data_IF_901357952999
#
_entry.id   IF_901357952999
#
_cell.length_a   1.000
_cell.length_b   1.000
_cell.length_c   1.000
_cell.angle_alpha   90.00
_cell.angle_beta   90.00
_cell.angle_gamma   90.00
#
_symmetry.space_group_name_H-M   'P 1'
#
loop_
_entity.id
_entity.type
_entity.pdbx_description
1 polymer ?
#
# COMPACT_ATOMS: atom_id res chain seq x y z
N UNK A 1 2.50 -11.15 -8.09
CA UNK A 1 1.35 -10.62 -8.12
C UNK A 1 0.99 -9.56 -8.59
N UNK A 2 -0.54 -8.98 -9.06
CA UNK A 2 -0.36 -8.11 -10.09
C UNK A 2 -1.08 -6.64 -9.18
N UNK A 3 -1.15 -5.68 -9.35
CA UNK A 3 -1.12 -4.66 -8.89
C UNK A 3 -2.45 -4.35 -7.53
N UNK A 4 -3.59 -4.66 -8.31
CA UNK A 4 -4.85 -5.13 -7.32
C UNK A 4 -4.43 -5.60 -6.28
N UNK A 5 -3.79 -7.18 -6.14
CA UNK A 5 -3.44 -8.01 -5.19
C UNK A 5 -2.72 -7.17 -4.08
N UNK A 6 -1.64 -6.15 -4.76
CA UNK A 6 -0.71 -5.83 -4.05
C UNK A 6 -1.93 -4.46 -2.75
N UNK A 7 -2.53 -3.96 -3.60
CA UNK A 7 -3.42 -3.18 -2.98
C UNK A 7 -4.03 -3.27 -1.72
N UNK A 8 -4.87 -4.96 -2.19
CA UNK A 8 -5.53 -5.49 -1.34
C UNK A 8 -4.86 -6.25 -0.34
N UNK A 9 -3.69 -6.71 -0.50
CA UNK A 9 -2.60 -7.25 0.42
C UNK A 9 -2.39 -5.99 1.52
N UNK A 10 -2.04 -4.79 1.04
CA UNK A 10 -1.72 -3.46 1.81
C UNK A 10 -2.89 -3.47 2.92
N UNK A 11 -3.69 -3.27 2.38
CA UNK A 11 -5.14 -3.20 2.89
C UNK A 11 -5.36 -3.97 4.10
N UNK A 12 -4.88 -5.19 3.65
CA UNK A 12 -4.87 -6.42 5.02
C UNK A 12 -4.22 -6.10 6.31
N UNK A 13 -2.94 -5.47 5.86
CA UNK A 13 -2.12 -4.56 7.18
C UNK A 13 -2.06 -3.51 7.40
N UNK A 14 -3.41 -2.88 6.87
CA UNK A 14 -3.00 -1.44 6.95
C UNK A 14 -4.51 -1.06 7.31
N UNK A 15 -5.02 -0.03 7.83
CA UNK A 15 -6.68 0.45 7.72
C UNK A 15 -6.93 0.90 7.10
N UNK A 16 -6.74 1.15 5.98
CA UNK A 16 -6.68 2.54 4.63
C UNK A 16 -7.79 2.21 3.95
N UNK A 17 -7.98 3.47 3.10
CA UNK A 17 -8.86 2.99 1.57
C UNK A 17 -8.51 2.34 0.48
N UNK A 18 -8.81 2.19 -0.35
CA UNK A 18 -8.50 1.43 -1.20
C UNK A 18 -7.08 2.47 -2.28
N UNK A 19 -7.78 3.77 -2.07
CA UNK A 19 -6.86 5.06 -2.83
C UNK A 19 -5.80 5.51 -1.88
N UNK A 20 -6.06 5.18 -0.66
CA UNK A 20 -4.75 5.84 0.49
C UNK A 20 -3.55 4.40 -0.08
N UNK A 21 -4.20 3.14 -0.35
CA UNK A 21 -2.98 2.27 -0.20
C UNK A 21 -2.74 2.03 -1.97
N UNK A 22 -3.11 2.23 -2.83
CA UNK A 22 -3.48 3.03 -3.91
C UNK A 22 -1.61 3.75 -4.29
N UNK A 23 -2.58 5.11 -3.29
CA UNK A 23 -1.32 5.86 -3.20
C UNK A 23 0.19 5.41 -2.73
N UNK A 24 0.26 4.77 -1.38
CA UNK A 24 1.58 4.78 -0.61
C UNK A 24 1.83 3.80 -1.81
N UNK A 25 1.37 2.54 -2.74
CA UNK A 25 2.24 1.77 -3.73
C UNK A 25 2.85 2.51 -4.33
N UNK A 26 2.23 3.47 -5.19
CA UNK A 26 3.07 4.10 -5.97
C UNK A 26 4.27 5.21 -5.57
N UNK A 27 3.78 5.87 -4.31
CA UNK A 27 5.18 6.42 -3.79
C UNK A 27 6.43 5.32 -3.45
N UNK A 28 5.90 4.37 -3.40
CA UNK A 28 6.96 3.10 -2.88
C UNK A 28 7.25 2.19 -3.80
N UNK A 29 6.99 2.38 -5.46
CA UNK A 29 7.97 1.35 -6.52
C UNK A 29 7.04 0.70 -6.03
N UNK A 30 5.92 0.48 -5.80
CA UNK A 30 5.26 -1.13 -5.47
C UNK A 30 5.68 -2.01 -4.58
N UNK A 31 6.40 -1.71 -3.81
CA UNK A 31 6.52 -2.64 -2.59
C UNK A 31 6.13 -2.40 -1.55
N UNK A 32 5.84 -3.19 -1.26
CA UNK A 32 4.62 -3.39 0.07
C UNK A 32 5.08 -3.29 1.17
N UNK A 33 6.16 -3.59 1.57
CA UNK A 33 6.92 -2.96 3.08
C UNK A 33 7.12 -1.34 3.11
N UNK A 34 7.76 -0.65 1.71
CA UNK A 34 7.88 0.21 1.68
C UNK A 34 6.59 0.86 1.87
N UNK A 35 5.46 -0.01 1.70
CA UNK A 35 4.17 1.13 1.21
C UNK A 35 3.55 1.05 2.80
N UNK A 36 3.80 0.29 3.40
CA UNK A 36 3.55 -0.25 4.74
C UNK A 36 4.28 1.24 5.98
N UNK A 37 5.68 1.15 5.35
CA UNK A 37 6.36 1.94 5.93
C UNK A 37 5.85 3.64 5.81
N UNK A 38 5.57 3.89 4.21
CA UNK A 38 5.01 5.30 4.11
C UNK A 38 3.87 5.54 4.75
N UNK A 39 2.84 5.04 4.78
CA UNK A 39 1.54 4.63 5.90
C UNK A 39 1.28 4.76 7.22
N UNK A 40 2.86 4.70 7.70
CA UNK A 40 3.33 4.56 8.83
C UNK A 40 3.78 5.81 9.67
N UNK A 41 4.30 6.56 8.66
CA UNK A 41 5.11 7.56 8.57
C UNK A 41 3.63 8.97 8.20
N UNK A 42 2.83 8.91 7.33
CA UNK A 42 1.98 9.43 7.24
C UNK A 42 0.78 9.66 7.78
#
# INVERSE_FOLDING_TARGET
MDNFEKVEKLREHANVTYEEAKEALENSNWDILDAMIYLEKN
#
